data_IF_731546952989
#
_entry.id   IF_731546952989
#
_cell.length_a   1.000
_cell.length_b   1.000
_cell.length_c   1.000
_cell.angle_alpha   90.00
_cell.angle_beta   90.00
_cell.angle_gamma   90.00
#
_symmetry.space_group_name_H-M   'P 1'
#
loop_
_entity.id
_entity.type
_entity.pdbx_description
1 polymer ?
#
# COMPACT_ATOMS: atom_id res chain seq x y z
N UNK A 1 -19.54 8.49 -18.90
CA UNK A 1 -20.39 6.82 -18.30
C UNK A 1 -19.46 6.25 -18.20
N UNK A 2 -20.01 5.11 -17.32
CA UNK A 2 -18.93 3.91 -17.25
C UNK A 2 -19.26 3.09 -18.23
N UNK A 3 -17.83 2.17 -18.45
CA UNK A 3 -18.05 1.21 -19.68
C UNK A 3 -17.26 -0.06 -18.96
N UNK A 4 -18.17 -1.22 -19.45
CA UNK A 4 -17.22 -2.48 -18.97
C UNK A 4 -16.34 -3.04 -19.68
N UNK A 5 -14.57 -2.56 -19.06
CA UNK A 5 -13.53 -2.44 -19.37
C UNK A 5 -13.20 -3.65 -19.21
N UNK A 6 -12.63 -4.45 -18.46
CA UNK A 6 -11.94 -5.49 -17.61
C UNK A 6 -12.42 -6.50 -17.06
N UNK A 7 -12.59 -8.04 -17.39
CA UNK A 7 -13.00 -8.77 -16.50
C UNK A 7 -11.66 -9.60 -15.69
N UNK A 8 -11.86 -10.60 -14.66
CA UNK A 8 -11.30 -11.62 -14.45
C UNK A 8 -11.42 -12.46 -14.62
N UNK A 9 -10.82 -13.33 -15.13
CA UNK A 9 -10.75 -14.40 -15.45
C UNK A 9 -10.55 -15.28 -14.78
N UNK A 10 -9.26 -15.14 -13.83
CA UNK A 10 -8.41 -16.33 -13.04
C UNK A 10 -8.05 -15.46 -11.98
N UNK A 11 -8.12 -15.70 -10.50
CA UNK A 11 -7.50 -15.33 -9.44
C UNK A 11 -7.08 -16.46 -8.25
N UNK A 12 -5.90 -16.64 -8.10
CA UNK A 12 -5.62 -17.38 -7.18
C UNK A 12 -4.40 -16.94 -6.38
N UNK A 13 -4.10 -14.77 -6.21
CA UNK A 13 -3.81 -14.47 -5.40
C UNK A 13 -4.99 -13.36 -4.82
N UNK A 14 -4.87 -12.32 -4.31
CA UNK A 14 -5.68 -11.52 -3.97
C UNK A 14 -5.67 -9.98 -5.18
N UNK A 15 -7.05 -9.48 -4.96
CA UNK A 15 -6.96 -8.21 -5.31
C UNK A 15 -8.02 -7.18 -4.95
N UNK A 16 -7.75 -6.25 -4.49
CA UNK A 16 -9.01 -5.18 -4.36
C UNK A 16 -8.59 -4.17 -5.38
N UNK A 17 -9.69 -3.08 -5.26
CA UNK A 17 -9.67 -1.69 -5.63
C UNK A 17 -9.50 -0.92 -4.61
N UNK A 18 -8.15 0.02 -4.48
CA UNK A 18 -7.67 0.86 -3.67
C UNK A 18 -7.42 2.23 -4.22
N UNK A 19 -7.46 3.05 -3.40
CA UNK A 19 -7.70 4.92 -3.70
C UNK A 19 -6.42 5.35 -2.18
N UNK A 20 -6.32 6.40 -2.51
CA UNK A 20 -5.37 6.92 -1.15
C UNK A 20 -6.63 6.56 0.39
N UNK A 21 -7.82 5.74 -0.01
CA UNK A 21 -8.02 5.69 1.52
C UNK A 21 -9.06 6.69 1.79
N UNK A 22 -9.89 6.27 2.86
CA UNK A 22 -11.14 7.12 3.81
C UNK A 22 -10.21 8.12 4.57
N UNK A 23 -9.90 8.97 4.11
CA UNK A 23 -9.35 10.19 4.95
C UNK A 23 -10.74 10.85 5.83
N UNK A 24 -10.57 11.28 7.40
CA UNK A 24 -11.29 11.51 8.40
C UNK A 24 -12.48 10.62 8.63
N UNK A 25 -12.35 9.48 8.21
CA UNK A 25 -13.46 8.36 8.60
C UNK A 25 -13.50 7.50 10.11
N UNK A 26 -12.07 8.07 10.36
CA UNK A 26 -11.74 6.84 11.55
C UNK A 26 -12.32 7.25 12.78
N UNK A 27 -12.67 8.44 13.01
CA UNK A 27 -13.45 8.85 14.54
C UNK A 27 -15.22 8.09 14.13
N UNK A 28 -15.57 7.58 13.00
CA UNK A 28 -16.65 7.21 13.07
C UNK A 28 -16.68 5.17 13.38
N UNK A 29 -15.51 4.99 13.22
CA UNK A 29 -14.80 3.77 13.21
C UNK A 29 -14.30 2.57 12.46
N UNK A 30 -14.18 3.49 11.09
CA UNK A 30 -13.99 2.47 9.87
C UNK A 30 -12.38 2.67 9.58
N UNK A 31 -12.37 1.68 9.13
CA UNK A 31 -10.40 1.51 8.75
C UNK A 31 -10.34 2.93 7.50
N UNK A 32 -9.05 3.04 7.63
CA UNK A 32 -9.35 3.78 6.65
C UNK A 32 -9.27 3.44 5.05
N UNK A 33 -8.34 2.22 5.31
CA UNK A 33 -8.14 1.71 3.74
C UNK A 33 -7.19 2.30 2.99
N UNK A 34 -6.79 2.24 1.71
CA UNK A 34 -6.28 2.45 0.22
C UNK A 34 -5.12 2.02 0.41
N UNK A 35 -4.38 2.13 -1.00
CA UNK A 35 -2.98 1.38 -1.34
C UNK A 35 -2.06 1.49 -0.67
N UNK A 36 -1.20 -0.18 -0.17
CA UNK A 36 -0.57 -0.11 1.02
C UNK A 36 0.99 0.37 0.32
N UNK A 37 0.77 0.04 -1.05
CA UNK A 37 2.35 1.57 -1.78
C UNK A 37 1.94 2.36 -2.29
N UNK A 38 1.45 3.82 -1.37
CA UNK A 38 1.07 4.80 -2.20
C UNK A 38 2.04 4.98 -3.16
N UNK A 39 3.59 5.09 -2.87
CA UNK A 39 3.97 5.37 -4.50
C UNK A 39 3.79 4.75 -5.84
N UNK A 40 3.58 3.56 -5.76
CA UNK A 40 3.68 2.57 -6.54
C UNK A 40 2.05 3.21 -7.24
N UNK A 41 0.81 3.50 -6.30
CA UNK A 41 -0.22 3.42 -6.96
C UNK A 41 -0.19 4.86 -7.46
N UNK A 42 0.59 5.96 -6.87
CA UNK A 42 0.60 7.09 -7.18
C UNK A 42 0.76 7.42 -8.79
N UNK A 43 1.76 6.61 -8.75
CA UNK A 43 3.34 6.84 -10.04
C UNK A 43 2.24 6.00 -11.19
N UNK A 44 1.72 4.91 -11.16
CA UNK A 44 0.75 4.34 -12.07
C UNK A 44 -0.18 4.98 -12.72
N UNK A 45 -0.93 6.09 -11.63
CA UNK A 45 -2.26 6.84 -11.79
C UNK A 45 -1.49 8.57 -12.91
N UNK A 46 -0.05 8.44 -12.01
CA UNK A 46 0.41 9.52 -13.15
C UNK A 46 1.15 9.55 -14.24
N UNK A 47 1.57 8.13 -14.67
CA UNK A 47 2.02 7.55 -15.94
C UNK A 47 0.36 7.52 -16.89
N UNK A 48 -0.85 7.22 -16.42
CA UNK A 48 -2.02 7.36 -17.20
C UNK A 48 -2.10 8.69 -17.40
N UNK A 49 -2.01 10.11 -16.49
CA UNK A 49 -1.92 11.06 -16.70
C UNK A 49 -0.87 12.24 -17.74
N UNK A 50 0.09 11.30 -17.96
CA UNK A 50 1.13 11.90 -18.78
C UNK A 50 1.36 11.42 -20.06
N UNK A 51 0.59 10.20 -20.14
CA UNK A 51 -0.13 9.60 -21.32
C UNK A 51 -1.18 10.59 -22.00
N UNK A 52 -1.91 10.46 -21.42
CA UNK A 52 -3.09 11.29 -22.40
C UNK A 52 -3.03 12.71 -22.14
N UNK A 53 -1.79 13.31 -22.03
CA UNK A 53 -1.17 14.57 -22.61
C UNK A 53 -2.18 15.85 -22.20
N UNK A 54 -2.40 15.79 -20.75
CA UNK A 54 -3.46 16.95 -20.26
C UNK A 54 -2.67 17.98 -20.22
N UNK A 55 -2.95 19.32 -21.27
CA UNK A 55 -2.09 20.32 -20.28
C UNK A 55 -1.78 21.01 -19.39
N UNK A 56 -2.88 20.28 -18.53
CA UNK A 56 -3.43 20.62 -17.08
C UNK A 56 -3.08 19.04 -16.00
N UNK A 57 -2.83 19.46 -15.06
CA UNK A 57 -2.04 17.75 -14.54
C UNK A 57 -3.63 17.98 -13.88
N UNK A 58 -4.03 16.45 -14.84
CA UNK A 58 -5.76 16.44 -13.76
C UNK A 58 -5.48 15.94 -12.70
N UNK A 59 -5.84 16.74 -11.52
CA UNK A 59 -5.16 16.63 -10.28
C UNK A 59 -6.78 15.06 -9.57
N UNK A 60 -7.81 15.09 -10.43
CA UNK A 60 -8.60 13.99 -10.93
C UNK A 60 -7.82 12.56 -10.67
N UNK A 61 -6.98 12.32 -11.76
CA UNK A 61 -6.26 11.21 -11.86
C UNK A 61 -5.84 10.90 -10.67
N UNK A 62 -4.80 11.56 -10.21
CA UNK A 62 -3.78 11.11 -8.83
C UNK A 62 -4.65 10.50 -8.30
N UNK A 63 -5.85 10.31 -7.82
CA UNK A 63 -6.40 9.62 -6.86
C UNK A 63 -7.62 8.21 -7.61
N UNK A 64 -7.39 8.44 -8.82
CA UNK A 64 -8.27 7.32 -9.50
C UNK A 64 -8.08 6.20 -9.17
N UNK A 65 -8.81 5.20 -8.19
CA UNK A 65 -9.16 3.56 -8.26
C UNK A 65 -8.19 2.80 -9.12
N UNK A 66 -7.48 2.56 -8.27
CA UNK A 66 -6.31 1.15 -9.37
C UNK A 66 -6.84 -0.22 -8.69
N UNK A 67 -6.49 -1.50 -9.16
CA UNK A 67 -6.43 -2.27 -8.87
C UNK A 67 -4.94 -2.50 -8.07
N UNK A 68 -5.05 -3.01 -6.42
CA UNK A 68 -3.89 -3.32 -6.02
C UNK A 68 -4.18 -4.79 -5.74
N UNK A 69 -2.90 -5.55 -6.62
CA UNK A 69 -2.91 -7.06 -6.61
C UNK A 69 -1.57 -7.38 -6.13
N UNK A 70 -1.83 -8.41 -4.63
CA UNK A 70 -1.15 -9.21 -3.60
C UNK A 70 -0.69 -10.40 -4.53
N UNK A 71 0.77 -10.37 -4.55
CA UNK A 71 1.39 -11.95 -4.84
C UNK A 71 1.33 -12.30 -6.43
N UNK A 72 0.16 -11.17 -7.06
CA UNK A 72 0.31 -11.75 -8.29
C UNK A 72 -0.70 -12.88 -8.78
N UNK A 73 -0.77 -13.68 -9.86
CA UNK A 73 -1.88 -15.08 -10.12
C UNK A 73 -2.90 -14.65 -10.12
N UNK A 74 -3.00 -12.90 -11.03
CA UNK A 74 -4.73 -13.22 -11.23
C UNK A 74 -4.24 -12.54 -13.13
N UNK A 75 -5.17 -12.92 -13.70
CA UNK A 75 -5.59 -12.57 -15.21
C UNK A 75 -6.84 -11.85 -15.52
N UNK A 76 -6.67 -11.17 -16.47
CA UNK A 76 -7.72 -9.82 -16.90
C UNK A 76 -8.07 -10.32 -18.34
N UNK A 77 -9.36 -10.06 -18.88
CA UNK A 77 -9.53 -10.19 -20.49
C UNK A 77 -9.77 -8.04 -20.56
N UNK A 78 -9.87 -8.04 -21.06
CA UNK A 78 -10.03 -6.58 -21.75
C UNK A 78 -11.36 -6.87 -22.81
N UNK A 79 -12.27 -6.29 -22.40
CA UNK A 79 -13.52 -5.75 -22.78
C UNK A 79 -14.03 -4.78 -23.74
N UNK A 80 -12.76 -4.31 -23.63
CA UNK A 80 -12.96 -2.69 -24.77
C UNK A 80 -11.43 -2.02 -24.66
N UNK A 81 -10.93 -1.52 -25.78
CA UNK A 81 -10.41 -0.70 -25.57
C UNK A 81 -9.93 -0.13 -24.67
N UNK A 82 -8.77 0.01 -24.12
CA UNK A 82 -8.55 0.87 -23.10
C UNK A 82 -6.78 1.14 -22.51
N UNK A 83 -6.23 1.99 -22.13
CA UNK A 83 -5.04 2.37 -22.02
C UNK A 83 -4.88 2.13 -20.39
N UNK A 84 -3.83 1.29 -20.03
CA UNK A 84 -3.49 0.53 -18.73
C UNK A 84 -2.30 1.20 -18.33
N UNK A 85 -1.63 1.25 -17.01
CA UNK A 85 -0.36 1.60 -16.49
C UNK A 85 -0.23 0.39 -15.34
N UNK A 86 0.94 -0.14 -15.45
CA UNK A 86 1.00 -0.99 -14.17
C UNK A 86 2.71 -0.79 -13.86
N UNK A 87 2.57 -0.91 -12.04
CA UNK A 87 4.06 -0.16 -11.10
C UNK A 87 3.60 -1.68 -9.63
N UNK A 88 4.98 -1.01 -9.03
CA UNK A 88 4.67 -2.00 -7.69
C UNK A 88 5.98 -3.25 -8.38
N UNK A 89 5.19 -4.29 -7.63
CA UNK A 89 6.25 -5.44 -7.36
C UNK A 89 6.52 -6.24 -9.17
N UNK A 90 7.15 -6.41 -9.48
CA UNK A 90 7.60 -7.04 -10.74
C UNK A 90 6.92 -8.76 -11.26
N UNK A 91 5.84 -8.52 -11.44
CA UNK A 91 4.97 -9.67 -11.59
C UNK A 91 5.33 -10.46 -12.72
N UNK A 92 6.15 -10.36 -13.80
CA UNK A 92 6.30 -10.32 -14.98
C UNK A 92 5.19 -10.69 -15.92
N UNK A 93 4.80 -9.64 -15.78
CA UNK A 93 3.20 -9.08 -16.53
C UNK A 93 3.62 -9.72 -18.08
N UNK A 94 2.31 -9.88 -18.49
CA UNK A 94 2.11 -10.57 -20.10
C UNK A 94 1.05 -10.08 -20.27
N UNK A 95 1.34 -9.58 -21.93
CA UNK A 95 -0.33 -9.42 -22.69
C UNK A 95 -0.18 -10.44 -23.85
N UNK A 96 -1.25 -11.39 -24.23
CA UNK A 96 -0.95 -12.16 -25.04
C UNK A 96 -0.09 -12.89 -24.76
N UNK A 97 0.56 -13.38 -23.63
CA UNK A 97 2.08 -14.45 -23.90
C UNK A 97 3.03 -13.50 -23.93
N UNK A 98 3.30 -12.07 -24.20
CA UNK A 98 4.43 -11.26 -24.28
C UNK A 98 4.28 -10.55 -23.21
N UNK A 99 5.85 -10.61 -22.46
CA UNK A 99 6.41 -10.40 -21.58
C UNK A 99 6.46 -8.59 -21.98
N UNK A 100 6.09 -8.51 -20.68
CA UNK A 100 5.78 -6.71 -20.89
C UNK A 100 6.54 -5.79 -19.64
N UNK A 101 7.00 -5.07 -19.63
CA UNK A 101 7.82 -4.06 -18.71
C UNK A 101 6.88 -3.26 -17.46
N UNK A 102 7.35 -3.68 -16.04
CA UNK A 102 6.40 -2.78 -15.69
C UNK A 102 6.80 -1.79 -15.59
N UNK A 103 6.11 -0.34 -14.86
CA UNK A 103 6.18 0.88 -14.35
C UNK A 103 6.22 1.75 -15.93
N UNK A 104 5.16 1.33 -16.43
CA UNK A 104 5.00 1.46 -18.43
C UNK A 104 3.47 1.74 -18.38
N UNK A 105 2.77 2.71 -19.85
CA UNK A 105 1.31 2.69 -19.75
C UNK A 105 1.26 1.64 -21.15
N UNK A 106 0.38 0.75 -21.20
CA UNK A 106 0.12 -0.17 -22.22
C UNK A 106 -1.49 -0.23 -23.30
N UNK A 107 -1.25 0.15 -24.37
CA UNK A 107 -3.35 0.04 -25.14
C UNK A 107 -3.73 -1.25 -24.75
N UNK A 108 -4.80 -2.06 -24.47
CA UNK A 108 -5.14 -2.75 -24.90
C UNK A 108 -6.43 -3.01 -25.45
N UNK A 109 -5.96 -4.01 -26.53
CA UNK A 109 -7.15 -3.90 -27.59
C UNK A 109 -8.76 -5.29 -26.67
N UNK A 110 -9.69 -5.40 -27.34
CA UNK A 110 -11.07 -6.44 -26.85
C UNK A 110 -10.49 -7.60 -26.99
N UNK A 111 -10.11 -7.90 -26.00
CA UNK A 111 -10.27 -9.86 -25.99
C UNK A 111 -8.62 -9.48 -26.00
N UNK A 112 -8.17 -8.84 -25.45
CA UNK A 112 -6.27 -9.12 -24.67
C UNK A 112 -6.15 -9.59 -23.66
N UNK A 113 -5.46 -10.93 -23.38
CA UNK A 113 -5.44 -11.14 -21.92
C UNK A 113 -4.03 -10.93 -21.09
N UNK A 114 -4.63 -10.45 -20.20
CA UNK A 114 -3.22 -9.66 -19.01
C UNK A 114 -3.37 -10.72 -18.11
N UNK A 115 -1.81 -11.38 -17.75
CA UNK A 115 -1.21 -12.34 -17.09
C UNK A 115 -0.19 -11.69 -15.69
N UNK A 116 -0.48 -12.27 -14.74
CA UNK A 116 0.38 -11.47 -13.49
C UNK A 116 0.79 -12.99 -13.14
N UNK A 117 2.14 -13.14 -13.18
CA UNK A 117 2.60 -13.99 -11.89
C UNK A 117 3.15 -13.95 -10.80
N UNK A 118 3.64 -14.51 -9.69
CA UNK A 118 4.32 -14.36 -8.53
C UNK A 118 5.48 -13.82 -8.72
N UNK A 119 5.66 -12.65 -7.90
CA UNK A 119 6.28 -11.86 -8.05
C UNK A 119 7.61 -12.22 -7.35
N UNK A 120 9.04 -12.27 -8.00
CA UNK A 120 10.14 -12.27 -7.20
C UNK A 120 10.72 -12.11 -5.85
N UNK A 121 10.39 -10.33 -6.20
CA UNK A 121 10.48 -9.55 -4.85
C UNK A 121 9.32 -8.60 -4.35
N UNK A 122 8.98 -7.75 -3.65
CA UNK A 122 7.86 -7.03 -3.67
C UNK A 122 6.70 -8.08 -3.41
N UNK A 123 5.30 -7.18 -2.80
CA UNK A 123 3.96 -8.04 -2.43
C UNK A 123 3.17 -7.17 -3.53
N UNK A 124 2.67 -5.98 -3.69
CA UNK A 124 1.73 -5.42 -4.23
C UNK A 124 2.49 -5.05 -5.75
N UNK A 125 1.41 -5.10 -6.74
CA UNK A 125 1.85 -4.66 -8.16
C UNK A 125 -0.09 -3.83 -8.02
N UNK A 126 -0.12 -2.31 -8.79
CA UNK A 126 -0.77 -1.69 -9.35
C UNK A 126 -1.34 -1.83 -10.82
N UNK A 127 -2.04 -1.93 -11.12
CA UNK A 127 -3.17 -1.64 -12.23
C UNK A 127 -3.96 -0.56 -12.09
N UNK A 128 -3.66 0.56 -13.02
CA UNK A 128 -4.58 1.76 -13.42
C UNK A 128 -5.15 1.50 -14.52
N UNK A 129 -6.16 2.61 -15.15
CA UNK A 129 -6.67 2.61 -16.16
C UNK A 129 -7.23 4.63 -16.10
N UNK A 130 -7.32 5.27 -17.10
CA UNK A 130 -7.79 6.07 -17.51
C UNK A 130 -9.51 6.61 -16.83
N UNK A 131 -9.69 7.35 -15.65
CA UNK A 131 -10.63 7.80 -14.85
C UNK A 131 -11.16 6.88 -13.87
N UNK A 132 -9.69 5.67 -13.63
CA UNK A 132 -10.10 4.87 -12.56
C UNK A 132 -11.07 3.14 -13.00
N UNK A 133 -11.21 2.28 -12.05
CA UNK A 133 -11.97 1.60 -12.17
C UNK A 133 -12.92 1.42 -10.62
N UNK A 134 -14.49 0.66 -11.31
CA UNK A 134 -15.15 0.43 -10.30
C UNK A 134 -16.04 -1.13 -10.32
N UNK A 135 -16.30 -1.22 -9.36
CA UNK A 135 -17.23 -2.71 -9.58
C UNK A 135 -18.50 -2.24 -10.26
N UNK A 136 -19.05 -1.48 -10.08
CA UNK A 136 -20.37 -1.37 -10.55
C UNK A 136 -20.83 0.26 -11.56
N UNK A 137 -21.14 -0.01 -12.11
CA UNK A 137 -21.94 0.82 -13.27
C UNK A 137 -22.75 1.84 -12.31
N UNK A 138 -21.83 3.46 -11.93
CA UNK A 138 -22.38 4.84 -10.94
C UNK A 138 -22.57 4.39 -10.31
N UNK A 139 -21.53 3.67 -9.74
CA UNK A 139 -20.25 3.28 -7.85
C UNK A 139 -20.01 4.81 -7.62
N UNK A 140 -21.05 4.95 -6.61
CA UNK A 140 -20.30 5.75 -5.39
C UNK A 140 -18.97 5.82 -4.92
N UNK A 141 -18.50 7.05 -4.52
CA UNK A 141 -17.57 6.59 -3.06
C UNK A 141 -18.34 6.21 -1.79
N UNK A 142 -17.68 5.32 -1.15
CA UNK A 142 -18.36 5.41 0.37
C UNK A 142 -17.53 6.41 1.33
N UNK A 143 -17.90 7.44 1.84
CA UNK A 143 -17.07 7.85 3.13
C UNK A 143 -15.78 8.42 2.10
N UNK A 144 -15.74 9.12 0.75
CA UNK A 144 -15.44 9.66 -0.19
C UNK A 144 -13.92 8.54 -0.62
N UNK A 145 -14.40 7.56 -0.72
CA UNK A 145 -13.18 6.44 -1.26
C UNK A 145 -13.95 5.48 -1.93
N UNK A 146 -13.13 4.56 -2.59
CA UNK A 146 -13.46 3.55 -2.86
C UNK A 146 -12.71 2.28 -2.66
N UNK A 147 -11.64 2.44 -1.62
CA UNK A 147 -10.78 1.62 -1.44
C UNK A 147 -11.60 0.14 -0.82
N UNK A 148 -11.33 -0.81 -1.19
CA UNK A 148 -11.81 -2.20 -0.43
C UNK A 148 -10.82 -2.87 0.56
N UNK A 149 -11.95 -3.00 1.79
CA UNK A 149 -11.21 -2.86 3.33
C UNK A 149 -12.10 -4.62 3.61
N UNK A 150 -11.19 -5.02 3.82
CA UNK A 150 -11.89 -6.55 4.50
C UNK A 150 -12.97 -6.55 5.73
N UNK A 151 -13.20 -5.41 6.72
CA UNK A 151 -14.16 -5.14 7.78
C UNK A 151 -15.37 -4.62 6.83
N UNK A 152 -14.96 -3.90 6.27
CA UNK A 152 -16.54 -2.98 5.57
C UNK A 152 -16.60 -3.31 4.27
N UNK A 153 -16.52 -4.47 3.74
CA UNK A 153 -16.88 -5.47 2.37
C UNK A 153 -17.43 -6.66 3.05
N UNK A 154 -16.94 -6.98 3.92
CA UNK A 154 -17.99 -8.02 5.27
C UNK A 154 -19.51 -6.92 5.89
N UNK A 155 -19.37 -5.74 6.28
CA UNK A 155 -20.70 -5.45 6.43
C UNK A 155 -20.99 -4.16 5.44
N UNK A 156 -20.92 -5.26 3.83
CA UNK A 156 -21.68 -4.34 2.74
C UNK A 156 -21.43 -3.26 1.95
N UNK A 157 -20.53 -2.47 2.98
CA UNK A 157 -19.97 -1.22 2.25
C UNK A 157 -19.23 -0.61 1.35
N UNK A 158 -18.01 -1.36 1.19
CA UNK A 158 -17.29 -1.16 -0.31
C UNK A 158 -17.04 -2.23 -1.12
N UNK A 159 -18.18 -2.67 -1.45
CA UNK A 159 -18.77 -3.69 -2.20
C UNK A 159 -18.26 -5.15 -2.03
N UNK A 160 -18.24 -6.05 -3.10
CA UNK A 160 -17.61 -7.26 -2.72
C UNK A 160 -16.51 -8.14 -3.19
N UNK A 161 -15.57 -8.78 -2.81
CA UNK A 161 -14.25 -8.81 -2.98
C UNK A 161 -14.28 -9.48 -4.57
N UNK A 162 -12.97 -9.03 -5.01
CA UNK A 162 -12.69 -9.55 -6.51
C UNK A 162 -12.70 -10.97 -6.46
N UNK A 163 -13.48 -11.68 -7.63
CA UNK A 163 -13.59 -12.88 -8.02
C UNK A 163 -13.18 -13.32 -9.66
N UNK A 164 -13.13 -14.88 -9.64
CA UNK A 164 -13.12 -15.10 -10.83
C UNK A 164 -14.84 -14.82 -11.46
N UNK A 165 -14.87 -13.94 -12.80
CA UNK A 165 -15.77 -13.42 -13.41
C UNK A 165 -16.28 -11.83 -13.22
N UNK A 166 -15.76 -11.30 -11.72
CA UNK A 166 -15.55 -10.12 -11.14
C UNK A 166 -15.91 -9.25 -12.40
N UNK A 167 -16.35 -8.13 -13.04
CA UNK A 167 -16.61 -7.31 -14.26
C UNK A 167 -15.94 -5.85 -13.69
N UNK A 168 -14.82 -5.42 -13.90
CA UNK A 168 -14.06 -4.26 -13.24
C UNK A 168 -14.80 -2.82 -14.87
N UNK A 169 -15.04 -1.59 -13.84
CA UNK A 169 -15.55 -0.64 -15.18
C UNK A 169 -14.58 0.80 -14.95
N UNK A 170 -15.04 0.97 -16.09
CA UNK A 170 -13.98 2.58 -16.03
C UNK A 170 -14.88 3.55 -16.47
N UNK A 171 -13.99 4.73 -16.88
CA UNK A 171 -15.04 5.61 -17.25
C UNK A 171 -14.43 5.83 -19.22
N UNK A 172 -16.09 5.98 -19.48
CA UNK A 172 -15.95 5.86 -21.11
C UNK A 172 -15.24 7.04 -21.59
N UNK A 173 -15.09 7.96 -21.08
CA UNK A 173 -15.07 9.57 -21.57
C UNK A 173 -13.33 9.48 -21.25
N UNK A 174 -12.98 9.25 -20.20
CA UNK A 174 -11.17 9.27 -19.71
C UNK A 174 -10.37 8.35 -20.71
N UNK A 175 -11.03 7.32 -20.83
CA UNK A 175 -10.69 6.03 -21.56
C UNK A 175 -10.52 6.44 -23.32
N UNK A 176 -11.50 6.74 -23.47
CA UNK A 176 -11.51 7.82 -24.93
C UNK A 176 -10.39 8.40 -25.35
N UNK A 177 -10.50 9.62 -24.88
CA UNK A 177 -9.68 10.52 -24.57
C UNK A 177 -8.01 9.97 -24.52
N UNK A 178 -7.64 8.92 -23.46
CA UNK A 178 -6.64 8.24 -23.57
C UNK A 178 -6.12 7.37 -24.98
N UNK A 179 -7.04 6.56 -25.47
CA UNK A 179 -7.19 5.44 -26.61
C UNK A 179 -6.71 6.12 -27.92
N UNK A 180 -6.88 7.63 -27.98
CA UNK A 180 -6.50 8.34 -29.09
C UNK A 180 -5.28 8.71 -29.14
N UNK A 181 -4.22 8.74 -27.74
CA UNK A 181 -2.66 9.50 -27.65
C UNK A 181 -2.02 8.29 -28.34
N UNK A 182 -0.87 8.47 -28.72
CA UNK A 182 0.18 7.53 -28.89
C UNK A 182 1.30 7.39 -27.67
N UNK A 183 1.22 6.38 -27.48
CA UNK A 183 1.82 5.68 -26.25
C UNK A 183 3.21 6.37 -26.85
N UNK A 184 3.47 7.02 -25.32
CA UNK A 184 5.08 7.97 -25.45
C UNK A 184 5.72 6.67 -24.30
N UNK A 185 5.92 5.65 -25.00
CA UNK A 185 6.89 4.66 -24.41
C UNK A 185 8.28 4.95 -23.86
N UNK A 186 8.42 6.18 -23.90
CA UNK A 186 10.34 6.99 -24.31
C UNK A 186 10.35 7.84 -22.52
N UNK A 187 9.38 7.35 -21.96
CA UNK A 187 9.58 7.54 -21.00
C UNK A 187 9.63 6.79 -19.85
N UNK A 188 10.69 5.94 -19.43
CA UNK A 188 11.20 5.19 -18.36
C UNK A 188 11.61 6.08 -16.65
N UNK A 189 10.37 5.75 -15.99
CA UNK A 189 10.65 5.99 -14.97
C UNK A 189 11.52 4.81 -14.78
N UNK A 190 12.77 5.24 -14.21
CA UNK A 190 13.54 4.79 -13.53
C UNK A 190 13.00 3.70 -12.36
N UNK A 191 12.93 2.26 -12.76
CA UNK A 191 11.99 1.61 -11.90
C UNK A 191 12.61 1.59 -10.67
N UNK A 192 11.83 1.69 -9.76
CA UNK A 192 12.23 1.49 -8.37
C UNK A 192 12.80 -0.07 -8.17
N UNK A 193 12.66 -1.05 -8.83
CA UNK A 193 13.31 -2.51 -8.89
C UNK A 193 14.23 -2.75 -7.33
N UNK A 194 15.35 -1.86 -7.90
CA UNK A 194 15.74 -2.21 -6.63
C UNK A 194 15.41 -1.93 -4.83
N UNK A 195 14.32 -1.29 -4.74
CA UNK A 195 13.45 -0.96 -3.40
C UNK A 195 13.21 -1.90 -3.27
N UNK A 196 12.75 -2.63 -4.14
CA UNK A 196 11.57 -4.40 -3.66
C UNK A 196 12.59 -5.24 -3.71
N UNK A 197 13.68 -5.62 -3.95
CA UNK A 197 15.03 -6.79 -3.70
C UNK A 197 15.85 -6.36 -2.39
N UNK A 198 15.63 -5.70 -1.86
CA UNK A 198 16.13 -5.46 -0.67
C UNK A 198 15.46 -6.60 0.89
N UNK A 199 16.23 -7.83 1.04
CA UNK A 199 15.63 -8.44 2.19
C UNK A 199 16.12 -8.08 3.83
N UNK A 200 16.36 -6.46 3.91
CA UNK A 200 16.58 -5.61 4.96
C UNK A 200 15.77 -3.80 5.01
N UNK A 201 14.95 -3.92 5.97
CA UNK A 201 14.82 -2.33 5.54
C UNK A 201 14.95 -1.42 6.76
N UNK A 202 15.72 -0.39 6.32
CA UNK A 202 16.01 0.47 7.94
C UNK A 202 14.24 1.64 7.54
N UNK A 203 13.71 1.35 8.96
CA UNK A 203 12.53 2.28 8.79
C UNK A 203 12.54 3.17 9.91
N UNK A 204 12.51 4.84 9.73
CA UNK A 204 12.77 5.58 10.12
C UNK A 204 11.23 6.01 11.30
N UNK A 205 12.13 6.16 12.33
CA UNK A 205 10.74 6.07 13.77
C UNK A 205 10.68 7.73 14.35
N UNK A 206 9.68 8.48 14.52
CA UNK A 206 9.20 9.77 15.23
C UNK A 206 9.39 8.73 16.35
N UNK A 207 10.23 9.56 17.99
CA UNK A 207 9.64 8.72 18.75
C UNK A 207 8.37 9.48 19.67
N UNK A 208 7.76 8.34 20.46
CA UNK A 208 6.57 8.64 21.11
C UNK A 208 7.43 9.23 22.67
N UNK A 209 6.57 10.43 23.31
CA UNK A 209 6.65 10.64 24.88
C UNK A 209 7.06 9.37 25.82
N UNK A 210 6.54 7.92 25.25
CA UNK A 210 6.37 6.62 26.45
C UNK A 210 8.16 6.50 25.78
N UNK A 211 8.76 6.27 24.68
CA UNK A 211 10.01 6.12 23.84
C UNK A 211 11.56 6.83 24.80
N UNK A 212 10.54 8.58 25.04
CA UNK A 212 11.53 9.37 25.17
C UNK A 212 11.90 8.91 26.98
N UNK A 213 10.45 8.64 27.47
CA UNK A 213 10.52 8.62 29.41
C UNK A 213 11.33 6.90 29.21
N UNK A 214 11.70 6.01 28.09
CA UNK A 214 12.43 4.62 28.56
C UNK A 214 13.91 5.34 28.99
N UNK A 215 14.96 4.46 29.66
CA UNK A 215 16.06 4.24 30.05
C UNK A 215 16.60 4.48 28.44
N UNK A 216 18.05 4.85 28.35
CA UNK A 216 19.04 5.02 27.21
C UNK A 216 19.09 3.38 27.14
N UNK A 217 19.29 2.77 27.53
CA UNK A 217 19.53 0.90 27.92
C UNK A 217 18.27 0.50 27.18
N UNK A 218 17.31 0.88 27.31
CA UNK A 218 16.21 0.09 26.77
C UNK A 218 15.76 0.80 25.30
N UNK A 219 16.08 1.58 24.87
CA UNK A 219 15.83 2.50 23.93
C UNK A 219 16.84 2.00 22.77
N UNK A 220 18.29 2.00 22.89
CA UNK A 220 19.74 1.19 21.91
C UNK A 220 18.99 -0.24 22.17
N UNK A 221 18.19 -1.17 23.03
CA UNK A 221 17.81 -2.30 22.93
C UNK A 221 16.78 -2.29 21.79
N UNK A 222 15.97 -1.66 21.30
CA UNK A 222 15.00 -1.03 20.48
C UNK A 222 15.56 -1.05 19.27
N UNK A 223 16.42 0.09 19.03
CA UNK A 223 16.97 0.20 18.26
C UNK A 223 17.97 -0.31 17.44
N UNK A 224 18.78 -1.11 18.12
CA UNK A 224 19.91 -1.96 17.79
C UNK A 224 19.74 -3.48 17.14
N UNK A 225 18.30 -3.94 17.23
CA UNK A 225 17.63 -5.28 17.24
C UNK A 225 17.33 -5.01 16.04
N UNK A 226 17.87 -6.28 15.45
CA UNK A 226 17.26 -6.51 13.56
C UNK A 226 15.69 -7.39 14.03
N UNK A 227 14.60 -7.06 13.78
CA UNK A 227 13.37 -7.67 13.68
C UNK A 227 13.00 -8.24 12.46
N UNK A 228 12.46 -9.93 12.69
CA UNK A 228 11.95 -10.54 11.20
C UNK A 228 10.56 -10.20 11.24
N UNK A 229 10.08 -9.82 9.90
CA UNK A 229 8.69 -9.92 9.68
C UNK A 229 7.91 -11.50 9.48
N UNK A 230 6.47 -11.66 10.64
CA UNK A 230 6.24 -12.66 10.72
C UNK A 230 5.20 -12.65 9.54
N UNK A 231 4.88 -14.29 9.12
CA UNK A 231 4.12 -14.55 8.44
C UNK A 231 2.60 -14.37 9.19
N UNK A 232 2.17 -14.02 9.96
CA UNK A 232 0.75 -13.14 10.55
C UNK A 232 0.53 -12.27 10.16
N UNK A 233 2.03 -10.84 9.45
CA UNK A 233 1.28 -9.37 9.20
C UNK A 233 0.54 -9.64 7.69
N UNK A 234 -0.05 -8.43 7.95
CA UNK A 234 -0.92 -8.18 6.91
C UNK A 234 -1.21 -6.62 6.95
N UNK A 235 -2.53 -6.56 5.97
CA UNK A 235 -3.12 -4.96 6.16
C UNK A 235 -3.31 -4.16 7.52
N UNK A 236 -3.85 -4.91 8.39
CA UNK A 236 -3.80 -4.36 9.50
C UNK A 236 -2.67 -4.17 10.10
N UNK A 237 -1.62 -4.81 10.64
CA UNK A 237 -0.34 -4.72 10.72
C UNK A 237 0.78 -5.50 10.77
N UNK A 238 2.18 -5.18 10.74
CA UNK A 238 3.17 -6.07 10.43
C UNK A 238 3.84 -5.85 11.80
N UNK A 239 4.02 -7.86 12.19
CA UNK A 239 3.90 -8.26 13.17
C UNK A 239 5.60 -8.55 12.74
N UNK A 240 6.48 -8.22 13.86
CA UNK A 240 7.69 -8.53 14.21
C UNK A 240 8.13 -9.46 14.79
N UNK A 241 9.65 -9.67 14.61
CA UNK A 241 9.83 -10.81 15.74
C UNK A 241 11.15 -10.26 16.24
N UNK A 242 11.87 -9.95 17.24
CA UNK A 242 12.97 -10.17 17.88
C UNK A 242 13.88 -11.62 17.74
N UNK A 243 15.35 -11.68 17.37
CA UNK A 243 15.88 -13.20 17.66
C UNK A 243 15.41 -13.64 18.92
N UNK A 244 15.59 -14.77 19.66
CA UNK A 244 15.95 -15.08 20.61
C UNK A 244 17.10 -14.79 21.07
N UNK A 245 17.29 -14.00 22.10
CA UNK A 245 18.75 -13.85 22.39
C UNK A 245 19.52 -15.23 22.33
N UNK A 246 20.69 -15.67 21.92
CA UNK A 246 21.28 -16.34 22.15
C UNK A 246 22.20 -16.10 23.85
N UNK A 247 22.10 -17.01 24.61
CA UNK A 247 22.49 -16.84 26.15
C UNK A 247 21.68 -15.88 27.23
N UNK A 248 21.66 -16.99 28.12
CA UNK A 248 21.74 -16.68 29.43
C UNK A 248 21.57 -15.74 30.54
N UNK A 249 21.27 -14.56 29.46
CA UNK A 249 21.38 -13.44 30.67
C UNK A 249 19.39 -12.56 30.62
N UNK A 250 19.17 -12.18 31.70
CA UNK A 250 17.94 -12.04 32.28
C UNK A 250 17.26 -11.04 30.57
N UNK A 251 16.08 -11.65 30.28
CA UNK A 251 15.00 -11.10 28.73
C UNK A 251 15.38 -9.69 29.36
N UNK A 252 16.39 -8.68 28.72
CA UNK A 252 16.16 -7.80 29.05
C UNK A 252 15.09 -7.01 28.21
N UNK A 253 13.36 -6.41 29.28
CA UNK A 253 12.48 -5.84 28.38
C UNK A 253 12.77 -4.56 27.99
N UNK A 254 12.14 -4.55 27.03
CA UNK A 254 12.23 -3.14 26.16
C UNK A 254 11.27 -1.76 27.00
N UNK A 255 10.23 -2.52 27.53
CA UNK A 255 9.49 -1.99 28.62
C UNK A 255 9.42 -1.99 29.68
N UNK A 256 9.37 -1.25 30.64
CA UNK A 256 9.76 -1.50 31.89
C UNK A 256 7.92 -1.28 32.22
N UNK A 257 7.81 -2.63 33.51
CA UNK A 257 6.68 -2.92 33.91
C UNK A 257 5.96 -1.90 34.62
N UNK A 258 6.42 -0.46 35.18
CA UNK A 258 5.30 0.30 35.79
C UNK A 258 5.20 1.19 34.05
N UNK A 259 5.70 1.85 33.32
CA UNK A 259 5.33 1.71 32.25
C UNK A 259 4.26 1.50 31.23
N UNK A 260 4.03 -0.29 31.43
CA UNK A 260 3.22 -0.87 30.70
C UNK A 260 1.81 -0.60 31.57
N UNK A 261 1.51 -0.58 32.68
CA UNK A 261 0.73 -0.41 33.48
C UNK A 261 0.34 1.13 33.14
N UNK A 262 0.74 2.17 32.50
CA UNK A 262 0.03 3.05 32.34
C UNK A 262 -0.59 3.38 31.06
N UNK A 263 -0.39 2.01 30.10
CA UNK A 263 -0.78 2.45 28.33
C UNK A 263 -2.24 1.29 28.25
N UNK A 264 -3.27 1.24 29.96
CA UNK A 264 -4.16 0.30 29.37
C UNK A 264 -5.46 1.00 28.65
N UNK A 265 -5.62 2.14 28.72
CA UNK A 265 -6.30 2.66 27.97
C UNK A 265 -6.05 3.19 26.88
N UNK A 266 -7.31 2.74 25.89
CA UNK A 266 -7.69 2.47 24.68
C UNK A 266 -7.89 4.03 24.14
N UNK A 267 -6.58 4.44 23.24
CA UNK A 267 -6.44 5.65 22.58
C UNK A 267 -6.50 5.73 20.73
N UNK A 268 -6.84 6.90 20.21
CA UNK A 268 -6.32 6.87 18.76
C UNK A 268 -5.43 6.11 18.18
N UNK A 269 -5.57 5.64 17.43
CA UNK A 269 -4.50 4.82 16.69
C UNK A 269 -3.59 5.12 15.03
N UNK A 270 -3.00 5.58 14.58
CA UNK A 270 -2.70 5.76 13.67
C UNK A 270 -1.76 5.22 12.78
N UNK A 271 -1.69 5.17 11.07
CA UNK A 271 -0.95 5.00 10.24
C UNK A 271 1.00 5.04 10.59
N UNK A 272 1.34 3.92 10.50
CA UNK A 272 2.25 3.48 10.56
C UNK A 272 3.03 3.09 12.85
N UNK A 273 2.04 3.99 13.67
CA UNK A 273 2.22 3.73 14.84
C UNK A 273 3.08 2.42 15.02
N UNK A 274 3.61 1.81 16.31
CA UNK A 274 4.66 0.97 16.59
C UNK A 274 4.00 0.65 17.99
N UNK A 275 3.03 -0.28 17.71
CA UNK A 275 2.69 -0.79 19.49
C UNK A 275 3.18 -1.91 20.25
N UNK A 276 3.39 -1.86 20.81
CA UNK A 276 4.41 -3.18 21.88
C UNK A 276 3.37 -3.97 22.97
N UNK A 277 2.86 -4.83 22.18
CA UNK A 277 2.18 -5.73 23.35
C UNK A 277 2.78 -6.43 24.18
N UNK A 278 1.91 -7.30 24.91
CA UNK A 278 2.54 -7.59 26.51
C UNK A 278 4.03 -8.46 26.13
N UNK A 279 4.25 -9.39 25.11
CA UNK A 279 5.07 -10.26 24.72
C UNK A 279 6.26 -9.78 24.20
N UNK A 280 6.25 -8.24 23.88
CA UNK A 280 7.40 -7.27 23.32
C UNK A 280 7.80 -7.50 21.99
N UNK A 281 6.66 -8.20 21.42
CA UNK A 281 6.82 -8.36 19.24
C UNK A 281 6.44 -6.93 18.83
N UNK A 282 6.95 -5.95 18.28
CA UNK A 282 6.56 -4.63 17.99
C UNK A 282 5.46 -5.24 16.80
N UNK A 283 4.23 -4.72 16.95
CA UNK A 283 3.18 -4.13 15.70
C UNK A 283 3.00 -2.72 15.08
N UNK A 284 3.99 -2.89 13.60
CA UNK A 284 3.54 -1.39 13.23
C UNK A 284 2.20 -1.77 12.08
N UNK A 285 1.17 -0.57 12.78
CA UNK A 285 -0.26 -0.14 12.31
C UNK A 285 -0.12 0.11 10.69
N UNK A 286 -0.93 -0.68 10.33
CA UNK A 286 -0.80 -0.87 8.57
C UNK A 286 -2.44 0.13 8.07
N UNK A 287 -2.47 -0.16 6.84
CA UNK A 287 -3.85 0.73 6.37
C UNK A 287 -5.15 0.05 6.64
N UNK A 288 -5.66 -1.40 7.09
CA UNK A 288 -6.74 -1.79 7.44
C UNK A 288 -6.34 -1.42 8.70
N UNK A 289 -5.91 -0.84 9.75
CA UNK A 289 -5.80 -1.19 11.20
C UNK A 289 -6.83 -0.56 11.71
N UNK A 290 -7.29 -0.81 13.11
CA UNK A 290 -8.05 -0.64 14.14
C UNK A 290 -7.87 0.84 14.29
N UNK A 291 -9.16 1.39 15.03
CA UNK A 291 -9.60 3.58 15.00
C UNK A 291 -8.85 2.81 16.47
N UNK A 292 -9.24 2.27 17.19
CA UNK A 292 -8.35 2.48 18.75
C UNK A 292 -7.34 1.31 19.38
N UNK A 293 -6.32 1.57 19.94
CA UNK A 293 -5.98 0.48 20.74
C UNK A 293 -5.37 0.82 22.21
N UNK A 294 -4.95 -0.04 22.88
CA UNK A 294 -4.86 0.02 24.19
C UNK A 294 -3.39 -0.30 24.46
N UNK A 295 -2.41 -0.71 23.39
CA UNK A 295 -0.81 -1.16 23.58
C UNK A 295 -0.23 0.17 23.81
N UNK A 296 1.14 -0.40 24.39
CA UNK A 296 1.59 0.85 24.67
C UNK A 296 2.54 1.45 22.73
N UNK A 297 2.55 2.71 22.91
CA UNK A 297 3.39 2.88 21.43
C UNK A 297 4.15 3.40 21.36
N UNK A 298 5.37 3.44 20.67
CA UNK A 298 6.84 3.36 20.99
C UNK A 298 7.52 4.64 19.97
N UNK A 299 6.72 4.86 19.03
CA UNK A 299 6.83 5.71 18.12
C UNK A 299 6.14 5.54 16.97
N UNK A 300 6.24 6.40 15.42
CA UNK A 300 5.63 6.57 14.67
C UNK A 300 6.61 6.28 13.52
N UNK A 301 6.48 5.06 12.40
CA UNK A 301 7.42 4.73 11.14
C UNK A 301 7.24 6.16 10.52
N UNK A 302 8.29 6.45 9.68
CA UNK A 302 7.89 7.66 8.16
C UNK A 302 6.89 7.34 7.28
N UNK A 303 5.87 7.64 6.81
CA UNK A 303 4.84 7.46 6.17
C UNK A 303 5.61 7.10 4.48
N UNK A 304 6.43 7.26 4.40
CA UNK A 304 7.54 6.99 2.86
C UNK A 304 8.03 5.70 3.16
N UNK A 305 8.54 5.33 4.55
CA UNK A 305 9.14 4.03 4.58
C UNK A 305 8.39 2.99 5.02
N UNK A 306 6.70 3.12 5.54
CA UNK A 306 5.68 2.42 5.18
C UNK A 306 5.38 1.57 3.64
N UNK A 307 5.20 2.77 2.69
CA UNK A 307 5.40 2.35 1.34
C UNK A 307 6.39 0.98 1.24
N UNK A 308 7.54 1.08 1.60
CA UNK A 308 8.35 -0.10 0.99
C UNK A 308 8.11 -0.94 2.14
N UNK A 309 7.81 -0.67 3.35
CA UNK A 309 7.50 -2.12 4.27
C UNK A 309 6.30 -2.50 3.54
N UNK A 310 5.44 -2.61 2.79
CA UNK A 310 3.96 -2.68 2.04
C UNK A 310 4.75 -3.63 1.38
N UNK A 311 5.60 -3.58 0.64
CA UNK A 311 6.28 -4.52 -0.54
C UNK A 311 6.69 -5.71 0.21
N UNK A 312 7.51 -5.94 1.67
CA UNK A 312 8.53 -6.66 2.45
C UNK A 312 7.36 -8.24 2.76
N UNK A 313 8.05 -8.98 2.25
CA UNK A 313 7.46 -10.47 2.79
C UNK A 313 7.99 -10.56 4.40
N UNK A 314 7.35 -12.10 4.96
CA UNK A 314 7.53 -12.59 5.92
C UNK A 314 8.96 -13.18 6.26
N UNK A 315 9.76 -13.50 6.86
CA UNK A 315 11.04 -13.60 7.22
C UNK A 315 12.01 -12.66 6.49
N UNK A 316 11.64 -11.73 5.88
CA UNK A 316 12.35 -10.27 5.78
C UNK A 316 12.77 -9.50 6.75
N UNK A 317 13.37 -8.37 6.96
CA UNK A 317 13.99 -8.15 8.23
C UNK A 317 14.12 -6.45 8.08
N UNK A 318 13.55 -5.97 9.20
CA UNK A 318 13.16 -4.56 9.25
C UNK A 318 14.14 -4.23 10.77
N UNK A 319 14.98 -2.97 10.51
CA UNK A 319 15.70 -1.92 11.85
C UNK A 319 15.25 -1.02 11.65
N UNK A 320 14.65 -0.33 12.88
CA UNK A 320 14.60 1.28 13.06
C UNK A 320 16.17 2.16 13.37
N UNK A 321 15.73 3.41 12.75
CA UNK A 321 16.08 4.67 13.56
C UNK A 321 15.55 5.92 13.68
N UNK A 322 16.09 6.85 14.33
CA UNK A 322 15.51 7.81 14.92
C UNK A 322 14.64 8.95 13.60
N UNK A 323 14.14 9.43 13.61
CA UNK A 323 13.97 11.14 12.96
C UNK A 323 13.25 11.97 13.27
N UNK A 324 13.87 13.37 13.40
CA UNK A 324 12.87 14.49 14.20
C UNK A 324 11.75 14.54 13.36
N UNK A 325 10.80 15.32 13.87
CA UNK A 325 9.88 15.86 13.01
C UNK A 325 9.46 16.75 11.83
N UNK A 326 10.55 17.44 12.14
CA UNK A 326 10.52 18.38 11.32
C UNK A 326 11.24 17.83 9.60
N UNK A 327 12.17 17.07 9.68
CA UNK A 327 13.01 16.00 8.91
C UNK A 327 11.82 15.13 7.84
N UNK A 328 11.34 14.55 8.84
CA UNK A 328 9.77 14.14 8.62
C UNK A 328 8.82 14.10 7.84
N UNK A 329 8.30 15.65 7.86
CA UNK A 329 7.32 16.59 7.25
C UNK A 329 7.99 17.01 6.13
N UNK A 330 9.20 17.53 6.15
CA UNK A 330 9.36 18.52 4.90
C UNK A 330 9.82 16.98 4.03
N UNK A 331 10.04 15.60 4.28
CA UNK A 331 10.20 14.38 3.22
C UNK A 331 8.85 14.33 3.07
N UNK A 332 7.93 13.99 3.97
CA UNK A 332 6.58 13.67 3.12
C UNK A 332 6.19 14.73 2.41
N UNK A 333 5.89 16.08 2.70
CA UNK A 333 5.58 16.96 1.71
C UNK A 333 6.45 17.08 0.89
N UNK A 334 7.95 16.53 -0.03
CA UNK A 334 8.37 16.57 -1.18
C UNK A 334 8.04 15.47 -1.63
N UNK A 335 7.44 14.50 -0.89
CA UNK A 335 6.91 13.20 -1.39
C UNK A 335 5.31 13.69 -2.21
N UNK A 336 4.92 14.11 -1.57
CA UNK A 336 2.80 14.58 -2.17
C UNK A 336 3.18 16.31 -3.19
N UNK A 337 4.28 16.78 -3.34
CA UNK A 337 4.47 17.75 -4.06
C UNK A 337 4.62 17.03 -5.36
N UNK A 338 5.81 15.96 -5.40
CA UNK A 338 6.18 15.31 -6.47
C UNK A 338 4.60 14.74 -7.62
N UNK A 339 3.66 14.66 -6.79
CA UNK A 339 2.15 14.17 -7.02
C UNK A 339 1.20 14.89 -7.22
N UNK A 340 1.31 16.40 -7.21
CA UNK A 340 0.71 17.61 -7.26
C UNK A 340 -0.62 17.44 -6.34
N UNK A 341 -0.31 16.94 -5.19
CA UNK A 341 -1.19 16.61 -4.04
C UNK A 341 -1.25 17.65 -3.08
N UNK A 342 -0.19 18.55 -3.13
CA UNK A 342 0.16 19.56 -2.14
C UNK A 342 0.37 20.84 -3.02
#
# INVERSE_FOLDING_TARGET
>A
MSQHCLEIININGQASIQDLGRLNAQHLGFSAGGAADEFAFLTANQLISDHCSMTEPNKHQSNCPAIEITLGQVSFRANTECVIAITGANCKAKINDIVIKNWQCYQLKPHDMITFAMPEHGLHSYLAVAGGFTCQVGQKPWLGSFAQTQNEMALGFTGKPLITGSKLYCSADANDLARHMPINANKPINSPTQFYAQHSLTLRVMPSTLFLQMSHEQQQHFLANEYTISAQSNRMGYRLQSKPEQSGSFEQKILAESLRERCLLSSPVTYGMIQLPANEQPIILMKERQTMGGYPVLGSVMQTDLFRLSQMRPGEKVNFTLINHQQAQQQLRAFYRKFSLL
#
